data_IF_759055644065
#
_entry.id   IF_759055644065
#
_cell.length_a   1.000
_cell.length_b   1.000
_cell.length_c   1.000
_cell.angle_alpha   90.00
_cell.angle_beta   90.00
_cell.angle_gamma   90.00
#
_symmetry.space_group_name_H-M   'P 1'
#
loop_
_entity.id
_entity.type
_entity.pdbx_description
1 polymer ?
#
# COMPACT_ATOMS: atom_id res chain seq x y z
N UNK A 1 -10.88 10.65 12.10
CA UNK A 1 -10.51 9.37 12.48
C UNK A 1 -9.94 9.04 10.99
N UNK A 2 -10.76 9.62 9.79
CA UNK A 2 -10.37 9.33 8.27
C UNK A 2 -8.74 9.96 7.72
N UNK A 3 -8.66 11.13 8.69
CA UNK A 3 -7.31 11.99 8.22
C UNK A 3 -6.32 11.18 8.68
N UNK A 4 -5.92 10.65 9.84
CA UNK A 4 -5.05 9.81 10.25
C UNK A 4 -4.38 8.43 9.32
N UNK A 5 -5.90 8.04 8.76
CA UNK A 5 -4.93 6.63 7.74
C UNK A 5 -4.69 7.35 6.47
N UNK A 6 -5.10 8.68 5.78
CA UNK A 6 -4.33 9.27 4.47
C UNK A 6 -2.90 9.55 4.43
N UNK A 7 -2.55 9.52 6.07
CA UNK A 7 -1.24 9.70 5.93
C UNK A 7 -0.28 8.80 6.15
N UNK A 8 -1.01 7.98 6.97
CA UNK A 8 -0.79 6.48 7.42
C UNK A 8 -0.34 5.41 5.62
N UNK A 9 -1.18 5.42 5.07
CA UNK A 9 -1.30 5.27 3.71
C UNK A 9 -0.22 5.43 2.86
N UNK A 10 0.08 6.82 2.86
CA UNK A 10 0.68 7.43 2.50
C UNK A 10 2.71 7.10 2.63
N UNK A 11 2.92 6.93 3.97
CA UNK A 11 4.37 7.05 4.46
C UNK A 11 4.38 5.37 4.31
N UNK A 12 2.98 4.39 4.28
CA UNK A 12 3.11 3.04 4.50
C UNK A 12 3.87 2.55 2.83
N UNK A 13 3.14 3.36 2.04
CA UNK A 13 3.60 3.32 0.40
C UNK A 13 4.45 3.89 -0.10
N UNK A 14 5.07 4.95 0.48
CA UNK A 14 6.61 5.33 0.23
C UNK A 14 7.71 4.16 0.87
N UNK A 15 7.57 3.61 2.09
CA UNK A 15 8.48 2.94 2.78
C UNK A 15 8.09 1.25 1.78
N UNK A 16 6.84 1.11 1.52
CA UNK A 16 6.76 -0.56 0.21
C UNK A 16 7.73 -0.08 -1.31
N UNK A 17 7.88 1.08 -1.84
CA UNK A 17 8.30 1.72 -2.88
C UNK A 17 9.77 1.49 -2.72
N UNK A 18 10.14 1.81 -1.46
CA UNK A 18 11.79 2.54 -0.67
C UNK A 18 12.44 0.73 -0.94
N UNK A 19 11.53 -0.50 -0.47
CA UNK A 19 11.68 -1.82 0.20
C UNK A 19 11.78 -2.20 -1.42
N UNK A 20 10.95 -1.67 -2.30
CA UNK A 20 10.83 -2.42 -3.77
C UNK A 20 12.30 -2.13 -4.92
N UNK A 21 12.54 -0.61 -4.79
CA UNK A 21 13.97 -0.38 -5.06
C UNK A 21 14.92 -1.03 -4.57
N UNK A 22 15.44 -0.85 -3.36
CA UNK A 22 16.24 -1.69 -2.26
C UNK A 22 16.54 -3.70 -2.52
N UNK A 23 15.10 -3.94 -2.74
CA UNK A 23 15.21 -5.25 -3.20
C UNK A 23 14.82 -6.08 -2.14
N UNK A 24 14.56 -4.71 -0.94
CA UNK A 24 13.84 -5.53 0.71
C UNK A 24 12.89 -6.33 0.90
N UNK A 25 13.02 -7.77 0.72
CA UNK A 25 11.64 -8.33 0.88
C UNK A 25 11.04 -8.22 1.88
N UNK A 26 12.03 -7.80 2.73
CA UNK A 26 11.38 -8.23 4.42
C UNK A 26 10.90 -6.92 4.91
N UNK A 27 11.22 -5.71 4.43
CA UNK A 27 10.75 -4.28 4.59
C UNK A 27 9.35 -4.67 3.63
N UNK A 28 9.41 -5.00 2.71
CA UNK A 28 8.20 -4.89 1.55
C UNK A 28 7.33 -5.75 2.06
N UNK A 29 7.39 -7.09 3.12
CA UNK A 29 6.37 -7.61 3.71
C UNK A 29 6.03 -7.07 4.63
N UNK A 30 6.49 -6.26 5.46
CA UNK A 30 6.38 -5.71 6.82
C UNK A 30 5.17 -4.42 5.90
N UNK A 31 5.33 -3.74 4.94
CA UNK A 31 5.40 -2.77 4.65
C UNK A 31 3.62 -3.04 3.74
N UNK A 32 3.84 -4.77 3.47
CA UNK A 32 2.19 -5.14 2.80
C UNK A 32 1.53 -5.43 4.13
N UNK A 33 1.91 -5.93 5.05
CA UNK A 33 1.11 -6.38 6.25
C UNK A 33 0.56 -5.05 6.85
N UNK A 34 1.54 -3.79 6.72
CA UNK A 34 0.67 -2.58 7.44
C UNK A 34 -0.27 -2.18 6.78
N UNK A 35 -0.32 -2.07 4.99
CA UNK A 35 -0.72 -1.36 4.28
C UNK A 35 -2.26 -2.04 4.14
N UNK A 36 -2.41 -3.51 4.42
CA UNK A 36 -3.44 -4.67 4.38
C UNK A 36 -4.02 -4.37 5.65
N UNK A 37 -3.46 -3.93 6.93
CA UNK A 37 -4.51 -3.64 7.90
C UNK A 37 -4.86 -2.12 7.96
N UNK A 38 -4.21 -1.13 7.50
CA UNK A 38 -4.94 -0.04 6.97
C UNK A 38 -6.51 0.02 6.07
N UNK A 39 -5.85 -1.00 4.75
CA UNK A 39 -7.15 -0.75 4.17
C UNK A 39 -8.18 -1.57 4.36
N UNK A 40 -8.09 -2.59 5.40
CA UNK A 40 -9.15 -3.52 6.11
C UNK A 40 -9.49 -2.33 6.64
N UNK A 41 -9.50 -1.84 7.80
CA UNK A 41 -9.43 -0.42 8.51
C UNK A 41 -10.96 0.62 7.88
N UNK A 42 -10.49 0.70 6.66
CA UNK A 42 -11.29 1.30 5.84
C UNK A 42 -12.46 0.57 4.87
N UNK A 43 -11.97 -0.29 4.65
CA UNK A 43 -13.40 -1.28 3.83
C UNK A 43 -13.20 -1.59 2.78
N UNK A 44 -11.90 -1.41 1.87
CA UNK A 44 -11.09 -1.43 0.82
C UNK A 44 -10.69 -2.72 0.40
N UNK A 45 -11.57 -3.75 0.30
CA UNK A 45 -10.95 -5.39 0.62
C UNK A 45 -10.02 -5.94 -0.42
N UNK A 46 -10.77 -5.53 -1.60
CA UNK A 46 -10.43 -5.59 -3.45
C UNK A 46 -8.65 -5.49 -2.81
N UNK A 47 -8.11 -4.03 -2.51
CA UNK A 47 -6.88 -3.36 -2.77
C UNK A 47 -6.05 -4.12 -1.25
N UNK A 48 -6.74 -4.61 -0.43
CA UNK A 48 -6.40 -5.34 1.08
C UNK A 48 -5.69 -6.34 0.46
N UNK A 49 -6.66 -7.26 -0.38
CA UNK A 49 -5.99 -8.68 -0.83
C UNK A 49 -4.70 -8.27 -1.99
N UNK A 50 -4.92 -7.23 -2.38
CA UNK A 50 -3.61 -7.30 -3.29
C UNK A 50 -2.00 -6.80 -2.40
N UNK A 51 -2.66 -6.18 -0.98
CA UNK A 51 -1.56 -6.08 -0.02
C UNK A 51 -1.15 -6.92 0.19
N UNK A 52 -1.85 -8.10 0.62
CA UNK A 52 -1.52 -9.88 1.48
C UNK A 52 -0.99 -10.39 0.76
N UNK A 53 -1.44 -10.29 -1.03
CA UNK A 53 -0.45 -11.09 -1.85
C UNK A 53 0.57 -10.24 -2.04
N UNK A 54 1.41 -9.18 -1.94
CA UNK A 54 2.76 -8.47 -1.97
C UNK A 54 3.33 -9.31 -0.59
N UNK A 55 2.36 -9.15 0.46
CA UNK A 55 2.98 -9.26 1.80
C UNK A 55 3.50 -10.73 1.70
N UNK A 56 2.68 -11.80 1.08
CA UNK A 56 3.14 -13.24 1.41
C UNK A 56 3.77 -13.94 0.44
N UNK A 57 3.97 -12.96 -0.79
CA UNK A 57 5.10 -13.67 -2.13
C UNK A 57 6.35 -13.26 -1.19
N UNK A 58 6.39 -11.73 -0.51
CA UNK A 58 7.91 -11.79 -0.33
C UNK A 58 7.95 -12.24 0.54
N UNK A 59 7.54 -12.56 1.74
CA UNK A 59 8.06 -13.16 2.82
C UNK A 59 8.10 -14.74 2.42
N UNK A 60 7.89 -15.37 0.97
CA UNK A 60 8.46 -16.14 0.48
C UNK A 60 9.78 -16.24 0.21
N UNK A 61 9.79 -15.09 -0.37
CA UNK A 61 11.19 -14.54 -0.88
C UNK A 61 10.80 -15.24 -2.57
N UNK A 62 10.10 -15.14 -3.01
CA UNK A 62 9.64 -15.21 -4.30
C UNK A 62 9.80 -14.10 -5.35
N UNK A 63 10.28 -14.60 -6.44
CA UNK A 63 10.75 -13.68 -7.69
C UNK A 63 9.29 -13.04 -8.02
N UNK A 64 8.91 -12.24 -7.92
CA UNK A 64 7.88 -11.47 -8.56
C UNK A 64 7.79 -10.10 -9.17
N UNK A 65 6.67 -9.73 -9.87
CA UNK A 65 6.55 -8.33 -10.34
C UNK A 65 6.00 -7.15 -9.15
N UNK A 66 6.88 -7.32 -8.19
CA UNK A 66 6.70 -6.30 -6.88
C UNK A 66 6.43 -4.64 -7.45
N UNK A 67 7.23 -4.20 -8.26
CA UNK A 67 6.82 -2.80 -9.02
C UNK A 67 5.44 -2.64 -9.74
N UNK A 68 5.17 -3.51 -10.45
CA UNK A 68 3.87 -4.11 -11.50
C UNK A 68 2.69 -4.17 -10.11
N UNK A 69 3.05 -4.80 -9.44
CA UNK A 69 1.85 -4.77 -7.93
C UNK A 69 1.98 -3.95 -7.03
N UNK A 70 2.71 -3.20 -6.62
CA UNK A 70 2.58 -1.72 -6.13
C UNK A 70 2.10 -0.47 -6.73
N UNK A 71 2.26 -0.67 -7.95
CA UNK A 71 1.95 0.37 -9.33
C UNK A 71 0.28 0.17 -9.45
N UNK A 72 -0.31 -0.91 -9.52
CA UNK A 72 -1.67 -1.51 -9.84
C UNK A 72 -2.29 -1.15 -8.12
N UNK A 73 -1.64 -1.41 -7.09
CA UNK A 73 -2.39 -0.96 -5.75
C UNK A 73 -2.21 1.11 -5.01
N UNK A 74 -1.49 1.46 -6.16
CA UNK A 74 -1.47 2.48 -5.91
C UNK A 74 -2.65 3.29 -7.01
N UNK A 75 -2.58 2.87 -8.22
CA UNK A 75 -3.74 3.09 -8.99
C UNK A 75 -4.75 3.14 -8.52
N UNK A 76 -5.29 2.23 -7.83
CA UNK A 76 -6.51 1.51 -7.52
C UNK A 76 -7.14 2.61 -6.15
N UNK A 77 -5.75 3.41 -5.03
CA UNK A 77 -6.04 3.82 -3.99
C UNK A 77 -5.84 5.68 -4.43
N UNK A 78 -5.25 5.79 -6.18
CA UNK A 78 -5.39 7.11 -6.51
C UNK A 78 -6.71 7.86 -6.58
N UNK A 79 -7.59 7.56 -6.96
CA UNK A 79 -9.24 8.16 -6.49
C UNK A 79 -9.48 8.73 -5.25
N UNK A 80 -9.05 7.82 -3.93
CA UNK A 80 -9.33 7.97 -2.47
C UNK A 80 -8.50 9.12 -1.97
N UNK A 81 -6.87 9.17 -2.55
CA UNK A 81 -5.97 9.82 -1.97
C UNK A 81 -6.30 11.05 -2.93
N UNK A 82 -7.00 11.34 -3.93
CA UNK A 82 -7.25 12.65 -4.54
C UNK A 82 -8.40 13.11 -4.05
N UNK A 83 -9.02 12.30 -3.30
CA UNK A 83 -10.54 12.90 -2.76
C UNK A 83 -10.01 13.27 -1.46
N UNK A 84 -9.50 12.89 -0.17
CA UNK A 84 -8.74 13.17 0.56
C UNK A 84 -8.03 14.78 0.37
N UNK A 85 -7.06 14.92 -0.82
CA UNK A 85 -6.65 16.16 -0.73
C UNK A 85 -7.21 17.73 -1.24
N UNK A 86 -8.33 16.99 -1.76
CA UNK A 86 -9.59 17.58 -2.56
C UNK A 86 -10.22 19.37 -1.34
N UNK A 87 -10.58 18.82 -0.19
CA UNK A 87 -11.10 19.19 0.95
C UNK A 87 -10.27 20.58 1.52
N UNK A 88 -9.56 21.14 0.72
CA UNK A 88 -8.88 22.35 1.21
C UNK A 88 -8.89 23.86 -0.39
N UNK A 89 -10.26 23.90 -0.58
CA UNK A 89 -10.33 25.16 -1.19
C UNK A 89 -11.53 25.23 -1.96
N UNK A 90 -12.59 25.55 -1.50
CA UNK A 90 -13.27 26.90 -2.00
C UNK A 90 -14.21 27.57 -0.78
#
# INVERSE_FOLDING_TARGET
MIQLSSRSISETFEQARQAVRDNDLAELSAAGHKAKGILLGVGLKDEAELARKIEAVSKEGQDEDYHGMMAQLEDDLQPLLKLTSGDSRS
#
